data_IF_293793409318
#
_entry.id   IF_293793409318
#
_cell.length_a   1.000
_cell.length_b   1.000
_cell.length_c   1.000
_cell.angle_alpha   90.00
_cell.angle_beta   90.00
_cell.angle_gamma   90.00
#
_symmetry.space_group_name_H-M   'P 1'
#
loop_
_entity.id
_entity.type
_entity.pdbx_description
1 polymer ?
#
# COMPACT_ATOMS: atom_id res chain seq x y z
N UNK A 1 3.28 -8.54 16.93
CA UNK A 1 4.10 -7.47 16.88
C UNK A 1 4.97 -6.64 17.52
N UNK A 2 5.65 -5.43 17.41
CA UNK A 2 6.28 -5.08 18.22
C UNK A 2 5.01 -4.25 18.96
N UNK A 3 4.30 -3.44 18.55
CA UNK A 3 2.83 -3.20 18.97
C UNK A 3 2.18 -3.84 20.02
N UNK A 4 2.02 -5.53 19.84
CA UNK A 4 1.36 -6.54 20.74
C UNK A 4 1.91 -6.88 21.87
N UNK A 5 3.93 -6.82 21.73
CA UNK A 5 4.68 -6.90 22.68
C UNK A 5 4.06 -5.60 23.39
N UNK A 6 4.28 -4.85 23.13
CA UNK A 6 4.41 -3.05 23.95
C UNK A 6 3.25 -3.40 24.82
N UNK A 7 1.70 -3.58 24.03
CA UNK A 7 0.91 -3.39 25.21
C UNK A 7 0.15 -4.64 25.88
N UNK A 8 0.92 -5.57 25.38
CA UNK A 8 0.85 -6.89 27.19
C UNK A 8 1.48 -6.28 28.23
N UNK A 9 2.44 -5.43 28.42
CA UNK A 9 2.75 -5.03 29.42
C UNK A 9 1.82 -4.48 30.04
N UNK A 10 1.64 -4.90 31.00
CA UNK A 10 0.36 -4.46 32.44
C UNK A 10 0.76 -3.30 32.78
N UNK A 11 -0.40 -1.95 32.60
CA UNK A 11 -0.31 -0.69 32.74
C UNK A 11 0.37 -0.04 31.47
N UNK A 12 0.64 -0.47 30.69
CA UNK A 12 0.95 0.26 29.58
C UNK A 12 0.17 0.58 28.21
N UNK A 13 -0.29 1.50 28.08
CA UNK A 13 -0.91 1.65 26.72
C UNK A 13 0.01 2.45 25.64
N UNK A 14 0.22 2.09 24.76
CA UNK A 14 0.75 3.28 23.49
C UNK A 14 0.56 4.09 23.00
N UNK A 15 -0.63 4.30 22.87
CA UNK A 15 -1.56 5.67 22.58
C UNK A 15 -2.17 6.14 23.28
N UNK A 16 -1.56 6.09 24.98
CA UNK A 16 -1.96 6.91 25.90
C UNK A 16 -0.19 7.60 25.79
N UNK A 17 0.65 6.81 25.86
CA UNK A 17 2.26 7.24 26.23
C UNK A 17 2.65 7.72 24.75
N UNK A 18 2.95 7.33 23.58
CA UNK A 18 3.05 7.48 21.97
C UNK A 18 2.15 8.84 21.56
N UNK A 19 2.95 9.80 20.82
CA UNK A 19 2.41 10.98 19.96
C UNK A 19 2.80 10.58 18.29
N UNK A 20 2.08 10.79 17.67
CA UNK A 20 3.12 10.94 16.52
C UNK A 20 3.21 12.53 16.13
N UNK A 21 4.50 12.99 16.01
CA UNK A 21 5.55 14.09 15.87
C UNK A 21 5.52 14.67 14.25
N UNK A 22 5.18 13.83 13.07
CA UNK A 22 5.70 14.48 12.29
C UNK A 22 4.65 13.24 11.28
N UNK A 23 4.76 13.53 10.08
CA UNK A 23 4.23 12.22 8.97
C UNK A 23 4.76 12.79 7.10
N UNK A 24 5.63 11.95 7.11
CA UNK A 24 6.15 12.25 5.47
C UNK A 24 5.26 12.68 4.50
N UNK A 25 5.97 13.54 3.80
CA UNK A 25 4.67 13.73 2.15
C UNK A 25 3.93 12.25 1.89
N UNK A 26 3.02 12.22 1.57
CA UNK A 26 2.29 11.05 1.08
C UNK A 26 3.08 10.56 -0.26
N UNK A 27 3.23 8.75 -0.41
CA UNK A 27 3.29 8.59 -1.58
C UNK A 27 2.48 7.17 -1.96
N UNK A 28 2.49 6.52 -3.15
CA UNK A 28 1.86 5.57 -3.33
C UNK A 28 2.22 4.36 -2.72
N UNK A 29 1.76 3.55 -2.05
CA UNK A 29 1.53 2.37 -1.62
C UNK A 29 1.61 1.32 -2.81
N UNK A 30 2.14 0.10 -2.34
CA UNK A 30 2.32 -1.17 -3.56
C UNK A 30 1.40 -1.08 -4.73
N UNK A 31 1.96 -1.45 -5.74
CA UNK A 31 1.87 -1.67 -6.95
C UNK A 31 1.43 -3.04 -7.28
N UNK A 32 -0.12 -2.98 -7.69
CA UNK A 32 -0.43 -4.54 -8.69
C UNK A 32 0.51 -4.13 -9.93
N UNK A 33 1.67 -4.76 -10.50
CA UNK A 33 2.30 -4.76 -11.44
C UNK A 33 2.35 -5.75 -12.73
N UNK A 34 2.16 -5.50 -13.95
CA UNK A 34 2.34 -6.38 -14.96
C UNK A 34 3.55 -6.38 -15.73
N UNK A 35 4.29 -7.55 -16.60
CA UNK A 35 5.01 -7.39 -17.30
C UNK A 35 4.75 -6.63 -18.63
N UNK A 36 5.88 -6.31 -18.88
CA UNK A 36 5.87 -5.10 -19.91
C UNK A 36 5.59 -5.42 -20.83
N UNK A 37 5.69 -6.79 -21.89
CA UNK A 37 5.14 -7.62 -22.65
C UNK A 37 3.92 -8.48 -22.94
N UNK A 38 2.79 -7.97 -22.05
CA UNK A 38 1.70 -8.10 -21.56
C UNK A 38 0.43 -6.96 -22.38
N UNK A 39 -0.05 -8.26 -23.10
CA UNK A 39 -1.09 -7.08 -23.93
C UNK A 39 -2.14 -6.20 -23.71
N UNK A 40 -2.07 -4.84 -23.98
CA UNK A 40 -2.63 -3.99 -23.36
C UNK A 40 -4.22 -4.03 -22.94
N UNK A 41 -4.45 -5.45 -23.75
CA UNK A 41 -6.14 -5.69 -23.47
C UNK A 41 -6.11 -6.35 -22.39
N UNK A 42 -5.42 -7.41 -22.44
CA UNK A 42 -5.25 -8.33 -20.91
C UNK A 42 -4.91 -7.92 -19.74
N UNK A 43 -3.99 -6.51 -19.87
CA UNK A 43 -3.60 -5.13 -18.72
C UNK A 43 -5.05 -4.70 -18.51
N UNK A 44 -5.95 -4.43 -19.33
CA UNK A 44 -7.27 -3.62 -18.72
C UNK A 44 -8.10 -4.90 -18.17
N UNK A 45 -7.56 -6.17 -18.45
CA UNK A 45 -9.18 -7.32 -18.14
C UNK A 45 -8.65 -7.03 -17.27
N UNK A 46 -7.23 -7.75 -16.74
CA UNK A 46 -6.77 -8.03 -14.71
C UNK A 46 -7.18 -6.43 -14.15
N UNK A 47 -6.89 -5.31 -14.90
CA UNK A 47 -7.24 -4.42 -13.81
C UNK A 47 -8.54 -4.25 -13.46
N UNK A 48 -9.06 -4.48 -14.07
CA UNK A 48 -11.07 -4.14 -14.20
C UNK A 48 -11.43 -5.39 -13.26
N UNK A 49 -11.09 -7.23 -13.26
CA UNK A 49 -11.14 -8.01 -12.25
C UNK A 49 -10.87 -7.45 -10.78
N UNK A 50 -9.51 -7.04 -10.82
CA UNK A 50 -9.21 -6.34 -9.24
C UNK A 50 -10.33 -5.81 -8.91
N UNK A 51 -10.80 -4.89 -9.63
CA UNK A 51 -11.46 -3.85 -9.09
C UNK A 51 -13.16 -4.10 -8.85
N UNK A 52 -13.04 -5.08 -9.63
CA UNK A 52 -14.80 -6.25 -9.33
C UNK A 52 -14.41 -6.84 -8.56
N UNK A 53 -13.69 -7.72 -8.39
CA UNK A 53 -13.45 -8.97 -7.16
C UNK A 53 -13.33 -8.32 -5.62
N UNK A 54 -12.75 -7.07 -5.44
CA UNK A 54 -12.76 -6.42 -4.06
C UNK A 54 -13.95 -5.85 -3.96
N UNK A 55 -15.25 -5.62 -4.25
CA UNK A 55 -16.60 -5.16 -4.54
C UNK A 55 -17.13 -6.43 -3.73
N UNK A 56 -17.06 -7.89 -3.89
CA UNK A 56 -17.85 -9.14 -3.57
C UNK A 56 -17.50 -9.45 -2.21
N UNK A 57 -18.44 -9.81 -1.37
CA UNK A 57 -18.18 -10.48 -0.25
C UNK A 57 -16.95 -11.79 -0.41
N UNK A 58 -16.90 -12.41 -0.98
CA UNK A 58 -15.78 -13.25 -1.74
C UNK A 58 -13.99 -12.89 -1.61
N UNK A 59 -14.42 -11.97 -2.52
CA UNK A 59 -13.15 -11.12 -2.63
C UNK A 59 -12.33 -9.76 -1.46
N UNK A 60 -13.16 -9.86 -1.05
CA UNK A 60 -13.00 -8.85 0.60
C UNK A 60 -12.31 -9.96 1.66
N UNK A 61 -13.20 -10.90 1.70
CA UNK A 61 -12.80 -11.82 2.72
C UNK A 61 -11.17 -12.68 1.92
N UNK A 62 -11.11 -12.75 0.69
CA UNK A 62 -9.94 -13.31 -0.17
C UNK A 62 -8.35 -12.55 0.29
N UNK A 63 -8.77 -11.14 0.31
CA UNK A 63 -7.57 -10.39 0.01
C UNK A 63 -7.73 -8.94 1.52
N UNK A 64 -8.61 -9.98 2.61
CA UNK A 64 -8.27 -9.61 3.97
C UNK A 64 -7.16 -9.53 4.49
N UNK A 65 -6.07 -10.64 4.03
CA UNK A 65 -4.75 -10.87 4.62
C UNK A 65 -4.52 -9.72 3.99
N UNK A 66 -4.01 -9.23 3.26
CA UNK A 66 -4.07 -7.57 2.61
C UNK A 66 -4.38 -6.13 3.59
N UNK A 67 -5.19 -6.36 4.11
CA UNK A 67 -5.91 -5.43 4.41
C UNK A 67 -6.68 -4.15 3.19
N UNK A 68 -6.87 -4.98 1.90
CA UNK A 68 -7.07 -3.87 1.04
C UNK A 68 -8.59 -3.90 0.99
N UNK A 69 -8.77 -2.54 0.95
CA UNK A 69 -10.19 -1.89 0.60
C UNK A 69 -10.70 -2.08 -0.55
N UNK A 70 -9.90 -1.77 -1.76
CA UNK A 70 -10.39 -1.38 -2.77
C UNK A 70 -9.12 -1.22 -4.04
N UNK A 71 -9.42 -0.52 -4.84
CA UNK A 71 -8.16 -0.84 -6.21
C UNK A 71 -8.53 0.73 -7.20
N UNK A 72 -7.23 1.38 -7.30
CA UNK A 72 -7.64 2.52 -8.02
C UNK A 72 -6.28 2.54 -9.28
N UNK A 73 -7.00 3.18 -10.74
CA UNK A 73 -6.52 3.12 -11.64
C UNK A 73 -5.09 3.78 -11.07
N UNK A 74 -3.63 3.46 -11.07
CA UNK A 74 -2.79 4.74 -11.42
C UNK A 74 -1.98 4.58 -12.65
N UNK A 75 -1.20 6.26 -12.68
CA UNK A 75 -0.70 6.72 -13.32
C UNK A 75 0.69 7.16 -13.00
N UNK A 76 1.48 6.82 -14.37
CA UNK A 76 2.92 7.24 -14.62
C UNK A 76 3.72 7.95 -13.08
N UNK A 77 2.68 9.24 -13.01
CA UNK A 77 2.85 10.23 -11.86
C UNK A 77 2.56 10.00 -10.51
N UNK A 78 1.78 9.41 -10.84
CA UNK A 78 1.20 8.61 -8.88
C UNK A 78 2.65 8.15 -8.54
N UNK A 79 3.86 7.60 -9.24
CA UNK A 79 5.08 7.22 -8.26
C UNK A 79 6.68 8.52 -8.29
N UNK A 80 5.98 9.53 -8.81
CA UNK A 80 6.60 10.92 -8.79
C UNK A 80 7.30 10.70 -7.41
N UNK A 81 6.70 10.93 -6.11
CA UNK A 81 7.27 10.96 -4.95
C UNK A 81 8.92 9.67 -4.48
N UNK A 82 8.05 9.20 -5.04
CA UNK A 82 9.30 7.72 -5.06
C UNK A 82 10.45 8.04 -5.77
N UNK A 83 10.38 8.22 -6.99
CA UNK A 83 11.17 8.59 -7.78
C UNK A 83 12.56 9.68 -7.10
N UNK A 84 11.40 10.48 -6.28
CA UNK A 84 12.05 11.58 -5.97
C UNK A 84 13.56 10.78 -4.90
N UNK A 85 12.77 10.35 -3.76
CA UNK A 85 13.31 9.34 -2.41
C UNK A 85 14.20 8.77 -3.63
N UNK A 86 13.80 7.81 -3.97
CA UNK A 86 15.36 7.58 -4.71
C UNK A 86 16.25 7.89 -5.33
N UNK A 87 16.20 8.87 -6.37
CA UNK A 87 17.26 9.78 -6.76
C UNK A 87 18.06 10.67 -5.09
N UNK A 88 17.42 11.14 -4.22
CA UNK A 88 17.87 11.35 -3.07
C UNK A 88 18.92 10.79 -2.12
N UNK A 89 18.41 9.16 -2.07
CA UNK A 89 19.18 8.25 -1.73
C UNK A 89 20.43 8.06 -2.26
N UNK A 90 19.80 7.88 -3.73
CA UNK A 90 20.95 7.27 -4.78
C UNK A 90 22.48 8.87 -4.95
N UNK A 91 21.90 10.05 -4.51
CA UNK A 91 22.81 11.19 -4.58
C UNK A 91 23.68 11.78 -3.22
N UNK A 92 23.46 10.86 -1.59
CA UNK A 92 23.45 11.66 -0.47
C UNK A 92 23.64 10.40 0.26
N UNK A 93 23.18 8.88 -0.07
CA UNK A 93 23.42 7.80 0.98
C UNK A 93 24.49 7.29 0.50
#
# INVERSE_FOLDING_TARGET
>A
TAFDAYNAVEGQNVFRDLRVVDLSPGIYNDTISAISSLSNTLKAQIQQAFMEIIETEFGLEALSLYNHTGYKIAVDSDYDGEREVYIFKRDNL
#
